data_IF_464881552469
#
_entry.id   IF_464881552469
#
_cell.length_a   1.000
_cell.length_b   1.000
_cell.length_c   1.000
_cell.angle_alpha   90.00
_cell.angle_beta   90.00
_cell.angle_gamma   90.00
#
_symmetry.space_group_name_H-M   'P 1'
#
loop_
_entity.id
_entity.type
_entity.pdbx_description
1 polymer ?
#
# COMPACT_ATOMS: atom_id res chain seq x y z
N UNK A 1 12.67 -27.61 3.12
CA UNK A 1 12.85 -26.45 2.44
C UNK A 1 11.81 -25.49 2.07
N UNK A 2 11.49 -24.61 3.30
CA UNK A 2 10.15 -23.78 2.90
C UNK A 2 10.13 -22.49 2.24
N UNK A 3 10.23 -22.51 1.15
CA UNK A 3 10.24 -21.29 0.72
C UNK A 3 8.57 -20.36 1.24
N UNK A 4 8.96 -19.53 2.14
CA UNK A 4 7.49 -18.24 1.92
C UNK A 4 8.03 -17.00 1.34
N UNK A 5 7.46 -17.14 0.24
CA UNK A 5 7.51 -16.05 -0.60
C UNK A 5 6.30 -14.78 -0.15
N UNK A 6 6.50 -14.27 1.10
CA UNK A 6 5.68 -13.08 1.07
C UNK A 6 6.34 -12.02 0.17
N UNK A 7 4.68 -10.92 0.29
CA UNK A 7 5.85 -9.58 0.01
C UNK A 7 7.16 -9.16 0.69
N UNK A 8 7.87 -8.95 -0.56
CA UNK A 8 9.42 -8.66 0.11
C UNK A 8 9.48 -7.08 -0.42
N UNK A 9 10.02 -6.51 0.27
CA UNK A 9 10.83 -5.54 -0.67
C UNK A 9 12.62 -6.06 -0.64
N UNK A 10 13.49 -5.19 -1.50
CA UNK A 10 14.61 -5.56 -1.11
C UNK A 10 15.45 -4.51 -0.45
N UNK A 11 16.11 -4.28 0.67
CA UNK A 11 16.95 -3.82 1.31
C UNK A 11 16.99 -2.30 0.67
N UNK A 12 17.48 -2.17 -0.34
CA UNK A 12 17.44 -0.79 -1.13
C UNK A 12 15.61 -0.08 -1.49
N UNK A 13 14.89 -1.08 -1.78
CA UNK A 13 13.30 -0.82 -1.56
C UNK A 13 12.99 -0.04 -0.21
N UNK A 14 13.34 -0.60 0.95
CA UNK A 14 13.33 -0.42 2.25
C UNK A 14 13.75 1.16 2.18
N UNK A 15 15.72 1.18 2.31
CA UNK A 15 16.07 2.59 2.50
C UNK A 15 15.71 3.55 1.71
N UNK A 16 14.65 3.80 0.50
CA UNK A 16 14.22 4.38 -0.49
C UNK A 16 13.11 4.90 0.14
N UNK A 17 12.17 3.95 0.69
CA UNK A 17 11.26 4.24 1.16
C UNK A 17 11.33 5.05 2.56
N UNK A 18 11.89 4.78 3.41
CA UNK A 18 12.43 5.37 4.51
C UNK A 18 13.05 6.90 4.37
N UNK A 19 14.52 7.25 2.89
CA UNK A 19 14.52 8.49 2.57
C UNK A 19 12.93 9.23 2.01
N UNK A 20 12.53 8.44 1.22
CA UNK A 20 11.24 9.39 1.04
C UNK A 20 10.54 10.06 2.32
N UNK A 21 10.01 8.91 3.11
CA UNK A 21 9.11 9.36 4.49
C UNK A 21 9.72 10.13 4.97
N UNK A 22 11.28 10.50 5.40
CA UNK A 22 12.13 11.53 6.28
C UNK A 22 11.92 12.87 5.34
N UNK A 23 12.12 12.83 3.74
CA UNK A 23 11.74 14.41 3.27
C UNK A 23 10.43 13.87 3.43
N UNK A 24 9.25 13.57 3.06
CA UNK A 24 7.77 13.86 3.36
C UNK A 24 7.48 14.51 4.89
N UNK A 25 8.25 13.95 5.95
CA UNK A 25 7.85 14.23 7.40
C UNK A 25 8.22 15.91 7.45
N UNK A 26 9.65 15.99 7.28
CA UNK A 26 10.23 17.14 7.10
C UNK A 26 9.64 18.00 6.32
N UNK A 27 8.90 18.07 4.88
CA UNK A 27 8.29 19.00 4.36
C UNK A 27 7.22 19.30 4.21
N UNK A 28 6.29 18.17 4.94
CA UNK A 28 4.53 18.25 4.57
C UNK A 28 4.12 17.87 6.25
N UNK A 29 5.19 17.26 6.92
CA UNK A 29 4.50 16.98 8.27
C UNK A 29 4.07 16.09 8.30
N UNK A 30 4.40 14.86 7.70
CA UNK A 30 3.60 13.52 7.52
C UNK A 30 4.40 12.84 8.40
N UNK A 31 3.07 12.14 9.14
CA UNK A 31 3.36 10.83 10.21
C UNK A 31 3.53 9.66 9.79
N UNK A 32 2.66 9.17 8.63
CA UNK A 32 2.70 7.95 7.65
C UNK A 32 3.27 8.06 6.26
N UNK A 33 4.07 7.23 5.77
CA UNK A 33 4.07 6.89 4.26
C UNK A 33 3.88 5.45 4.04
N UNK A 34 2.51 5.34 2.91
CA UNK A 34 2.39 3.80 2.42
C UNK A 34 3.34 4.21 0.86
N UNK A 35 3.34 2.38 0.83
CA UNK A 35 3.71 1.99 -0.55
C UNK A 35 2.34 2.22 -1.55
N UNK A 36 2.20 2.48 -2.62
CA UNK A 36 1.09 2.30 -3.51
C UNK A 36 1.55 1.54 -4.73
N UNK A 37 0.72 0.86 -5.60
CA UNK A 37 0.41 0.57 -6.69
C UNK A 37 -0.63 1.29 -7.35
N UNK A 38 -0.41 1.11 -9.10
CA UNK A 38 -1.21 1.19 -9.58
C UNK A 38 -1.89 -0.36 -10.08
N UNK A 39 -3.09 -0.54 -9.68
CA UNK A 39 -3.68 -1.60 -10.24
C UNK A 39 -4.95 -1.43 -11.36
N UNK A 40 -5.58 -2.36 -12.33
CA UNK A 40 -6.74 -2.22 -13.13
C UNK A 40 -7.79 -2.24 -11.62
N UNK A 41 -9.41 -1.68 -12.04
CA UNK A 41 -10.38 -0.88 -11.38
C UNK A 41 -10.43 -2.48 -10.32
N UNK A 42 -10.71 -3.13 -11.03
CA UNK A 42 -11.26 -4.41 -11.66
C UNK A 42 -10.73 -5.51 -10.19
N UNK A 43 -9.52 -4.96 -9.91
CA UNK A 43 -9.03 -5.85 -8.82
C UNK A 43 -8.46 -5.05 -7.64
N UNK A 44 -9.30 -3.68 -7.67
CA UNK A 44 -9.20 -2.61 -6.70
C UNK A 44 -10.10 -3.05 -5.45
N UNK A 45 -10.88 -4.22 -5.29
CA UNK A 45 -11.78 -4.31 -4.39
C UNK A 45 -10.82 -5.25 -3.31
N UNK A 46 -10.00 -5.61 -3.47
CA UNK A 46 -9.12 -6.32 -2.51
C UNK A 46 -8.22 -5.83 -1.95
N UNK A 47 -7.68 -4.34 -2.05
CA UNK A 47 -7.45 -3.69 -1.22
C UNK A 47 -7.90 -2.38 -0.83
N UNK A 48 -6.77 -1.35 -0.15
CA UNK A 48 -6.80 -0.28 0.28
C UNK A 48 -6.63 0.88 -1.02
N UNK A 49 -7.86 1.18 -1.43
CA UNK A 49 -7.47 1.88 -2.40
C UNK A 49 -7.46 3.94 -1.91
N UNK A 50 -6.41 4.61 -2.85
CA UNK A 50 -6.15 6.08 -2.15
C UNK A 50 -6.58 7.04 -3.03
N UNK A 51 -6.65 8.11 -2.69
CA UNK A 51 -7.13 9.46 -3.31
C UNK A 51 -5.84 10.39 -2.47
N UNK A 52 -5.52 11.34 -3.34
CA UNK A 52 -4.43 12.28 -2.89
C UNK A 52 -4.23 12.90 -3.93
N UNK A 53 -3.36 14.17 -3.75
CA UNK A 53 -2.73 15.51 -4.81
C UNK A 53 -1.17 15.01 -4.71
N UNK A 54 -0.31 14.90 -6.01
CA UNK A 54 0.55 14.59 -6.28
C UNK A 54 1.32 15.88 -5.50
N UNK A 55 2.77 15.90 -5.18
CA UNK A 55 3.50 16.67 -4.26
C UNK A 55 4.47 16.27 -5.01
N UNK A 56 5.47 14.97 -5.75
CA UNK A 56 6.42 15.69 -5.63
C UNK A 56 6.25 13.97 -7.18
N UNK A 57 7.60 13.65 -7.89
CA UNK A 57 7.47 13.14 -8.70
C UNK A 57 6.49 11.31 -8.40
N UNK A 58 7.04 11.04 -7.53
CA UNK A 58 6.57 9.40 -7.30
C UNK A 58 6.13 9.75 -5.11
N UNK A 59 5.41 10.93 -4.82
CA UNK A 59 4.93 11.49 -3.81
C UNK A 59 3.85 11.75 -3.90
N UNK A 60 2.46 11.42 -3.05
CA UNK A 60 1.06 11.66 -2.90
C UNK A 60 1.07 12.54 -1.74
N UNK A 61 0.36 13.53 -1.25
CA UNK A 61 -0.57 13.88 0.10
C UNK A 61 -1.43 13.19 0.12
N UNK A 62 -2.03 11.79 0.54
CA UNK A 62 -3.19 11.43 0.93
C UNK A 62 -4.48 11.57 1.21
N UNK A 63 -5.44 12.28 0.20
CA UNK A 63 -6.39 12.95 1.41
C UNK A 63 -8.04 11.79 1.53
N UNK A 64 -7.71 10.64 0.99
CA UNK A 64 -8.40 9.54 1.21
C UNK A 64 -8.10 8.46 1.27
N UNK A 65 -8.86 7.40 2.45
CA UNK A 65 -8.13 6.10 2.29
C UNK A 65 -9.37 5.14 2.62
N UNK A 66 -9.62 4.24 1.58
CA UNK A 66 -10.62 3.20 1.74
C UNK A 66 -10.29 1.94 1.67
N UNK A 67 -10.41 1.04 2.86
CA UNK A 67 -10.12 -0.46 2.93
C UNK A 67 -10.82 -1.32 2.05
N UNK A 68 -10.54 -1.86 1.02
CA UNK A 68 -11.68 -2.79 0.24
C UNK A 68 -13.14 -2.27 -0.44
N UNK A 69 -13.03 -1.06 -0.95
CA UNK A 69 -14.29 -0.36 -1.30
C UNK A 69 -15.14 -0.95 -1.85
N UNK A 70 -16.62 -1.52 -1.96
CA UNK A 70 -17.64 -1.92 -2.99
C UNK A 70 -17.30 -0.97 -4.05
N UNK A 71 -17.56 -1.69 -5.16
CA UNK A 71 -17.24 -1.68 -6.35
C UNK A 71 -18.53 -0.56 -7.01
N UNK A 72 -19.15 0.35 -6.19
CA UNK A 72 -19.71 1.22 -6.87
C UNK A 72 -19.24 2.58 -6.67
N UNK A 73 -18.44 2.49 -5.82
CA UNK A 73 -17.27 3.46 -4.42
C UNK A 73 -16.27 3.99 -5.95
N UNK A 74 -15.75 3.10 -6.53
CA UNK A 74 -14.89 2.40 -7.95
C UNK A 74 -15.11 3.44 -9.32
N UNK A 75 -14.32 3.97 -9.91
CA UNK A 75 -14.62 4.32 -11.18
C UNK A 75 -15.39 3.32 -11.93
N UNK A 76 -15.87 3.61 -13.25
CA UNK A 76 -16.21 2.15 -14.18
C UNK A 76 -14.69 1.41 -14.88
N UNK A 77 -13.90 2.15 -15.07
CA UNK A 77 -12.67 1.73 -16.07
C UNK A 77 -11.47 2.12 -15.68
N UNK A 78 -10.29 2.08 -16.07
CA UNK A 78 -8.63 2.19 -15.79
C UNK A 78 -7.78 2.03 -14.81
N UNK A 79 -7.25 2.77 -13.75
CA UNK A 79 -6.06 1.92 -12.91
C UNK A 79 -6.37 3.15 -11.48
N UNK A 80 -6.39 2.85 -10.87
CA UNK A 80 -6.01 3.21 -9.13
C UNK A 80 -5.12 3.03 -8.24
N UNK A 81 -4.96 3.63 -7.44
CA UNK A 81 -3.84 3.96 -6.54
C UNK A 81 -4.10 2.74 -5.24
N UNK A 82 -3.64 2.01 -5.18
CA UNK A 82 -3.34 0.86 -3.61
C UNK A 82 -2.83 0.81 -3.08
N UNK A 83 -2.99 0.56 -1.48
CA UNK A 83 -2.13 0.42 -0.68
C UNK A 83 -0.93 -1.40 -0.78
N UNK A 84 -0.10 -1.11 -0.73
CA UNK A 84 0.49 -2.30 -1.29
C UNK A 84 1.53 -3.28 -0.05
N UNK A 85 0.51 -2.88 1.14
CA UNK A 85 1.34 -3.64 2.75
C UNK A 85 2.14 -2.94 2.76
N UNK A 86 3.10 -2.08 2.66
CA UNK A 86 4.38 -1.46 3.41
C UNK A 86 3.77 0.08 3.76
N UNK A 87 4.41 0.25 4.79
CA UNK A 87 4.49 1.45 5.40
C UNK A 87 5.81 1.67 6.58
N UNK A 88 5.56 3.40 6.58
CA UNK A 88 6.69 3.88 7.52
C UNK A 88 6.26 4.77 8.52
N UNK A 89 6.59 4.76 9.68
CA UNK A 89 5.69 5.09 10.73
C UNK A 89 6.69 6.20 11.49
N UNK A 90 6.09 7.43 11.59
CA UNK A 90 7.16 8.43 12.43
C UNK A 90 7.54 7.92 14.10
N UNK A 91 7.93 7.74 14.48
CA UNK A 91 8.32 7.71 16.12
C UNK A 91 7.54 8.70 17.17
N UNK A 92 6.82 9.91 16.20
CA UNK A 92 5.69 10.81 16.76
C UNK A 92 4.36 10.26 16.85
N UNK A 93 4.23 9.73 15.65
CA UNK A 93 3.13 8.76 15.83
C UNK A 93 3.18 7.40 17.13
N UNK A 94 4.39 7.07 17.07
CA UNK A 94 4.37 5.84 17.95
C UNK A 94 4.35 6.89 19.58
N UNK A 95 4.56 7.89 19.58
CA UNK A 95 4.96 8.37 21.37
C UNK A 95 3.42 8.87 21.40
N UNK A 96 2.85 9.01 20.52
CA UNK A 96 1.26 9.49 20.59
C UNK A 96 0.22 8.55 19.99
N UNK A 97 0.64 7.33 20.24
CA UNK A 97 -0.37 6.05 19.49
C UNK A 97 -1.71 5.76 20.34
N UNK A 98 -1.95 6.46 21.76
CA UNK A 98 -3.16 6.71 22.24
C UNK A 98 -4.57 7.70 21.49
N UNK A 99 -3.51 8.62 20.91
CA UNK A 99 -4.70 10.20 20.42
C UNK A 99 -5.19 8.81 18.98
N UNK A 100 -4.23 8.07 18.43
CA UNK A 100 -4.68 7.49 16.55
C UNK A 100 -5.68 6.34 17.13
N UNK A 101 -5.07 5.49 17.95
CA UNK A 101 -5.70 3.91 18.00
C UNK A 101 -6.58 3.72 19.19
N UNK A 102 -7.41 3.29 19.34
CA UNK A 102 -8.02 3.02 20.82
C UNK A 102 -7.86 1.88 21.35
N UNK A 103 -7.39 1.55 22.72
CA UNK A 103 -7.44 0.73 23.80
C UNK A 103 -7.93 -1.13 23.20
N UNK A 104 -8.12 -0.96 21.97
CA UNK A 104 -8.37 -2.65 21.18
C UNK A 104 -8.01 -3.16 20.32
N UNK A 105 -8.00 -4.16 19.74
CA UNK A 105 -7.05 -4.63 18.74
C UNK A 105 -8.32 -3.73 17.88
N UNK A 106 -7.82 -3.62 16.80
CA UNK A 106 -7.98 -2.53 15.22
C UNK A 106 -6.69 -2.56 14.06
N UNK A 107 -7.91 -2.78 12.83
CA UNK A 107 -6.38 -2.73 11.57
C UNK A 107 -6.19 -1.19 11.79
N UNK A 108 -5.10 -1.12 10.90
CA UNK A 108 -4.45 0.19 10.84
C UNK A 108 -4.90 0.71 9.62
N UNK A 109 -5.48 -0.11 8.15
CA UNK A 109 -5.91 -0.01 7.39
C UNK A 109 -7.57 0.17 7.84
N UNK A 110 -8.55 0.01 8.44
CA UNK A 110 -9.09 0.26 8.84
C UNK A 110 -9.63 1.28 9.74
N UNK A 111 -8.36 1.91 10.41
CA UNK A 111 -8.66 2.83 11.81
C UNK A 111 -7.60 4.04 11.18
N UNK A 112 -6.19 3.75 11.35
CA UNK A 112 -5.01 4.50 11.47
C UNK A 112 -5.49 5.27 10.24
N UNK A 113 -4.98 5.01 8.82
CA UNK A 113 -4.75 5.36 7.88
C UNK A 113 -5.87 6.21 7.64
N UNK A 114 -7.18 5.94 7.36
CA UNK A 114 -8.71 7.39 7.43
C UNK A 114 -8.04 8.25 8.36
N UNK A 115 -7.64 8.27 8.81
CA UNK A 115 -7.55 9.53 10.19
C UNK A 115 -6.68 9.83 9.65
N UNK A 116 -5.62 10.01 9.52
CA UNK A 116 -4.02 10.57 9.03
C UNK A 116 -4.03 11.19 7.80
N UNK A 117 -5.17 10.41 6.70
CA UNK A 117 -5.24 11.08 5.32
C UNK A 117 -6.71 12.35 5.78
N UNK A 118 -7.64 12.17 6.76
CA UNK A 118 -8.43 13.57 7.01
C UNK A 118 -7.53 14.49 7.70
N UNK A 119 -6.63 13.83 8.34
CA UNK A 119 -5.83 15.11 8.89
C UNK A 119 -4.49 15.63 7.79
N UNK A 120 -4.29 15.14 6.43
CA UNK A 120 -3.17 15.61 5.68
C UNK A 120 -2.16 14.92 6.28
N UNK A 121 -1.86 14.01 6.96
CA UNK A 121 -0.93 13.75 7.53
C UNK A 121 -0.27 12.11 7.13
N UNK A 122 -1.09 11.63 6.18
CA UNK A 122 -0.47 10.41 5.56
C UNK A 122 -0.07 10.93 3.89
N UNK A 123 1.26 10.30 3.83
CA UNK A 123 1.23 10.00 2.40
C UNK A 123 1.47 8.56 1.76
N UNK A 124 1.31 8.40 0.10
CA UNK A 124 1.85 7.72 -0.51
C UNK A 124 2.82 7.94 -1.82
N UNK A 125 3.97 6.37 -1.19
CA UNK A 125 5.09 6.33 -2.54
C UNK A 125 4.59 5.70 -3.31
N UNK A 126 4.67 6.27 -4.57
CA UNK A 126 4.41 5.55 -5.52
C UNK A 126 5.04 4.39 -5.99
N UNK A 127 5.58 3.42 -5.92
CA UNK A 127 6.86 2.52 -6.30
C UNK A 127 6.82 1.99 -7.58
N UNK A 128 7.71 1.26 -8.50
CA UNK A 128 7.98 0.21 -9.21
C UNK A 128 8.81 -0.76 -8.81
N UNK A 129 7.76 -1.07 -7.62
CA UNK A 129 8.73 -2.81 -7.60
C UNK A 129 8.20 -3.90 -8.68
N UNK A 130 9.70 -4.75 -9.20
CA UNK A 130 9.75 -5.33 -9.85
C UNK A 130 9.33 -6.66 -10.05
N UNK A 131 8.70 -6.83 -8.66
CA UNK A 131 8.16 -8.20 -8.29
C UNK A 131 6.96 -7.48 -6.88
N UNK A 132 6.16 -7.86 -7.35
CA UNK A 132 5.01 -7.47 -6.43
C UNK A 132 3.87 -8.99 -6.75
N UNK A 133 3.60 -9.93 -5.56
CA UNK A 133 2.68 -10.81 -5.72
C UNK A 133 2.15 -11.15 -4.92
N UNK A 134 0.23 -10.41 -4.43
CA UNK A 134 -0.43 -10.78 -3.76
C UNK A 134 -0.53 -12.47 -3.44
N UNK A 135 0.63 -13.49 -2.41
CA UNK A 135 0.13 -14.98 -2.57
C UNK A 135 -1.06 -14.99 -1.71
N UNK A 136 -2.20 -14.67 -1.67
CA UNK A 136 -3.13 -14.69 -0.73
C UNK A 136 -4.25 -15.91 -0.37
N UNK A 137 -3.70 -16.62 -1.86
CA UNK A 137 -4.32 -17.84 -2.20
C UNK A 137 -3.34 -19.14 -2.78
N UNK A 138 -3.63 -20.15 -2.56
CA UNK A 138 -2.75 -21.76 -2.78
C UNK A 138 -2.55 -21.27 -4.33
N UNK A 139 -3.16 -20.84 -5.25
CA UNK A 139 -3.12 -20.61 -7.03
C UNK A 139 -1.92 -19.46 -7.01
N UNK A 140 -2.33 -18.53 -6.23
CA UNK A 140 -1.43 -17.41 -6.42
C UNK A 140 -0.48 -17.83 -6.13
N UNK A 141 0.10 -18.15 -5.07
CA UNK A 141 1.49 -19.23 -4.85
C UNK A 141 2.39 -20.07 -5.65
N UNK A 142 1.29 -21.10 -6.04
CA UNK A 142 1.62 -21.65 -7.45
C UNK A 142 1.99 -20.81 -8.93
N UNK A 143 1.16 -19.44 -9.21
CA UNK A 143 1.54 -18.92 -10.25
C UNK A 143 3.03 -17.53 -10.21
N UNK A 144 2.89 -17.56 -8.75
CA UNK A 144 3.73 -16.60 -8.11
C UNK A 144 5.36 -17.76 -8.45
N UNK A 145 5.43 -18.50 -7.76
CA UNK A 145 6.75 -19.89 -8.81
C UNK A 145 6.74 -19.93 -9.46
N UNK A 146 5.75 -20.18 -10.42
CA UNK A 146 5.88 -20.52 -11.47
C UNK A 146 6.71 -18.85 -12.47
N UNK A 147 6.09 -17.86 -12.20
CA UNK A 147 6.48 -16.44 -12.77
C UNK A 147 8.14 -16.12 -12.28
N UNK A 148 8.58 -15.88 -11.14
CA UNK A 148 10.02 -15.94 -10.81
C UNK A 148 10.85 -17.49 -11.22
N UNK A 149 10.55 -18.24 -11.89
CA UNK A 149 11.18 -18.90 -13.10
C UNK A 149 11.62 -18.89 -14.52
N UNK A 150 9.91 -18.03 -14.60
CA UNK A 150 9.97 -17.08 -16.33
C UNK A 150 10.57 -15.92 -16.09
N UNK A 151 10.82 -15.09 -14.96
CA UNK A 151 11.54 -13.66 -15.47
C UNK A 151 10.11 -12.83 -15.18
N UNK A 152 8.94 -13.49 -15.16
CA UNK A 152 7.88 -12.41 -15.67
C UNK A 152 6.86 -11.61 -14.70
N UNK A 153 6.87 -10.14 -14.78
CA UNK A 153 6.69 -9.66 -13.60
C UNK A 153 5.26 -8.92 -13.57
N UNK A 154 4.20 -9.30 -13.02
CA UNK A 154 3.06 -9.09 -12.75
C UNK A 154 2.60 -8.60 -11.42
N UNK A 155 1.74 -7.74 -10.98
CA UNK A 155 0.91 -7.29 -10.68
C UNK A 155 -0.46 -8.58 -10.11
N UNK A 156 -1.40 -8.18 -8.97
CA UNK A 156 -2.03 -9.00 -8.26
C UNK A 156 -2.67 -10.16 -8.96
N UNK A 157 -2.48 -11.51 -9.05
CA UNK A 157 -3.23 -12.39 -9.67
C UNK A 157 -4.33 -12.31 -10.51
N UNK A 158 -4.79 -12.08 -11.99
CA UNK A 158 -6.31 -11.96 -12.07
C UNK A 158 -7.25 -13.35 -11.56
N UNK A 159 -8.37 -12.23 -10.77
CA UNK A 159 -9.57 -13.04 -10.73
C UNK A 159 -9.86 -13.97 -11.70
N UNK A 160 -9.74 -15.27 -11.50
CA UNK A 160 -10.36 -16.20 -12.51
C UNK A 160 -11.81 -16.73 -11.49
N UNK A 161 -12.64 -16.59 -12.33
CA UNK A 161 -13.96 -17.42 -12.10
C UNK A 161 -13.93 -18.33 -11.33
N UNK A 162 -15.16 -18.67 -10.56
CA UNK A 162 -15.44 -19.85 -9.65
C UNK A 162 -14.09 -21.29 -10.44
#
# INVERSE_FOLDING_TARGET
MTFKIGKRLSPKDVERLIEVHEKAKRGLGILCTLTLFEVPVEEATRFGVVEGTRVDENLYRLTKFVEKPPRDELPSQGKVMVNAGYSVVSSELLSNIDEFLPARKVKLEEHLFPILAKMGKLAGYLTDLKIWIDVGTIKALEEANRRIYTGEVIIPPPIKGE
#
